data_IF_390128297744
#
_entry.id   IF_390128297744
#
_cell.length_a   1.000
_cell.length_b   1.000
_cell.length_c   1.000
_cell.angle_alpha   90.00
_cell.angle_beta   90.00
_cell.angle_gamma   90.00
#
_symmetry.space_group_name_H-M   'P 1'
#
loop_
_entity.id
_entity.type
_entity.pdbx_description
1 polymer ?
#
# COMPACT_ATOMS: atom_id res chain seq x y z
N UNK A 1 -18.13 25.07 36.19
CA UNK A 1 -18.21 25.62 34.73
C UNK A 1 -16.69 25.42 34.21
N UNK A 2 -16.53 24.16 33.95
CA UNK A 2 -15.22 23.40 33.09
C UNK A 2 -15.32 22.83 32.15
N UNK A 3 -16.65 22.28 31.46
CA UNK A 3 -16.89 21.38 30.26
C UNK A 3 -16.59 22.25 28.78
N UNK A 4 -16.60 23.22 28.91
CA UNK A 4 -16.33 24.05 27.89
C UNK A 4 -15.03 23.92 27.06
N UNK A 5 -13.85 23.74 27.42
CA UNK A 5 -12.67 23.53 27.07
C UNK A 5 -12.45 21.85 26.58
N UNK A 6 -13.19 21.23 27.36
CA UNK A 6 -12.96 19.46 26.70
C UNK A 6 -13.70 19.01 25.55
N UNK A 7 -15.09 20.03 25.63
CA UNK A 7 -15.72 19.79 23.97
C UNK A 7 -14.80 20.11 22.74
N UNK A 8 -14.42 20.85 22.62
CA UNK A 8 -13.36 21.10 21.31
C UNK A 8 -12.47 19.83 21.05
N UNK A 9 -11.87 19.80 22.26
CA UNK A 9 -10.60 18.49 22.47
C UNK A 9 -11.28 17.00 22.36
N UNK A 10 -12.24 16.79 22.66
CA UNK A 10 -12.94 15.58 22.04
C UNK A 10 -13.50 15.55 20.66
N UNK A 11 -13.91 16.98 20.23
CA UNK A 11 -14.54 16.74 19.08
C UNK A 11 -13.36 16.50 17.59
N UNK A 12 -12.14 16.77 18.47
CA UNK A 12 -10.51 16.74 17.59
C UNK A 12 -10.26 14.88 17.80
N UNK A 13 -10.54 14.65 19.31
CA UNK A 13 -10.22 13.36 19.29
C UNK A 13 -11.03 12.30 18.44
N UNK A 14 -12.27 12.46 18.24
CA UNK A 14 -13.10 11.77 17.83
C UNK A 14 -13.12 11.80 15.98
N UNK A 15 -13.02 13.01 16.25
CA UNK A 15 -12.38 13.18 14.08
C UNK A 15 -11.35 12.55 13.84
N UNK A 16 -10.34 12.19 14.44
CA UNK A 16 -8.93 11.86 14.41
C UNK A 16 -9.26 10.07 14.28
N UNK A 17 -9.73 9.50 15.23
CA UNK A 17 -10.41 7.95 15.79
C UNK A 17 -11.10 7.67 14.28
N UNK A 18 -11.98 8.26 13.70
CA UNK A 18 -12.64 8.05 12.72
C UNK A 18 -11.49 8.76 11.40
N UNK A 19 -10.86 8.88 10.88
CA UNK A 19 -9.97 9.14 10.28
C UNK A 19 -8.95 8.03 10.10
N UNK A 20 -8.53 7.31 11.22
CA UNK A 20 -8.38 6.10 11.49
C UNK A 20 -8.27 4.92 11.07
N UNK A 21 -10.07 4.89 11.79
CA UNK A 21 -10.61 3.56 11.37
C UNK A 21 -11.27 3.48 9.66
N UNK A 22 -11.20 4.95 8.62
CA UNK A 22 -11.06 4.84 7.86
C UNK A 22 -10.20 4.12 7.19
N UNK A 23 -9.00 4.68 7.60
CA UNK A 23 -7.79 4.31 7.04
C UNK A 23 -7.38 3.13 7.12
N UNK A 24 -7.78 2.11 8.49
CA UNK A 24 -7.76 0.97 8.68
C UNK A 24 -8.32 -0.05 7.71
N UNK A 25 -9.11 0.54 7.05
CA UNK A 25 -11.02 -0.19 6.72
C UNK A 25 -10.97 0.14 4.81
N UNK A 26 -9.68 0.24 4.10
CA UNK A 26 -9.61 0.84 2.49
C UNK A 26 -11.06 -0.38 1.59
N UNK A 27 -11.09 -1.17 2.16
CA UNK A 27 -12.10 -2.47 2.02
C UNK A 27 -13.30 -2.11 1.68
N UNK A 28 -13.64 -1.11 2.67
CA UNK A 28 -15.00 -0.43 2.63
C UNK A 28 -15.38 -0.18 1.64
N UNK A 29 -16.59 0.48 1.04
CA UNK A 29 -17.63 0.77 0.49
C UNK A 29 -18.01 1.85 0.66
N UNK A 30 -18.37 2.96 0.03
CA UNK A 30 -19.17 4.48 0.86
C UNK A 30 -20.21 3.25 1.29
N UNK A 31 -21.09 2.90 0.73
CA UNK A 31 -22.28 2.47 1.45
C UNK A 31 -22.08 1.99 2.61
N UNK A 32 -20.89 1.24 2.88
CA UNK A 32 -20.31 0.67 4.28
C UNK A 32 -20.02 1.75 5.22
N UNK A 33 -19.41 2.97 4.74
CA UNK A 33 -19.17 3.68 5.53
C UNK A 33 -20.69 4.58 5.82
N UNK A 34 -21.08 4.99 5.28
CA UNK A 34 -22.44 5.19 5.26
C UNK A 34 -23.56 4.40 6.77
N UNK A 35 -23.63 2.85 6.57
CA UNK A 35 -23.79 2.13 7.35
C UNK A 35 -23.26 2.31 8.45
N UNK A 36 -22.14 2.24 8.54
CA UNK A 36 -20.97 1.94 10.10
C UNK A 36 -20.75 2.94 10.46
N UNK A 37 -20.82 4.06 9.91
CA UNK A 37 -20.44 5.99 10.62
C UNK A 37 -21.22 6.98 10.46
N UNK A 38 -21.68 7.31 9.58
CA UNK A 38 -22.59 8.47 8.99
C UNK A 38 -24.26 8.55 9.56
N UNK A 39 -24.69 7.34 9.71
CA UNK A 39 -25.72 6.95 10.39
C UNK A 39 -25.68 6.78 11.79
N UNK A 40 -24.38 6.54 12.64
CA UNK A 40 -24.23 6.34 13.93
C UNK A 40 -23.71 8.02 14.43
N UNK A 41 -23.41 7.57 15.64
CA UNK A 41 -22.70 8.71 16.54
C UNK A 41 -21.65 9.20 16.20
N UNK A 42 -20.78 8.75 15.13
CA UNK A 42 -19.66 9.22 14.74
C UNK A 42 -20.36 10.13 13.44
N UNK A 43 -21.24 10.09 13.04
CA UNK A 43 -21.68 11.37 11.64
C UNK A 43 -21.43 12.60 11.65
N UNK A 44 -21.29 13.30 12.71
CA UNK A 44 -20.72 14.83 12.87
C UNK A 44 -19.38 14.88 12.68
N UNK A 45 -18.66 14.02 13.33
CA UNK A 45 -17.14 13.76 13.38
C UNK A 45 -16.95 13.22 11.83
N UNK A 46 -17.61 12.56 11.11
CA UNK A 46 -16.87 11.88 9.72
C UNK A 46 -17.14 13.39 9.14
N UNK A 47 -18.63 14.17 9.15
CA UNK A 47 -18.59 15.28 8.03
C UNK A 47 -17.44 16.63 8.02
N UNK A 48 -16.31 16.66 9.54
CA UNK A 48 -15.60 17.44 9.79
C UNK A 48 -13.77 16.91 8.99
N UNK A 49 -14.07 15.21 8.94
CA UNK A 49 -12.93 14.62 8.18
C UNK A 49 -12.75 15.24 6.69
N UNK A 50 -11.50 15.92 6.72
CA UNK A 50 -10.97 16.59 5.14
C UNK A 50 -10.56 15.24 4.09
N UNK A 51 -10.52 15.33 3.44
CA UNK A 51 -10.07 14.27 2.21
C UNK A 51 -8.47 13.82 2.83
N UNK A 52 -7.66 15.58 2.87
CA UNK A 52 -6.73 15.66 3.12
C UNK A 52 -6.55 14.66 4.61
N UNK A 53 -6.84 15.07 5.68
CA UNK A 53 -7.03 14.44 6.84
C UNK A 53 -6.95 12.95 6.45
N UNK A 54 -7.65 12.14 5.39
CA UNK A 54 -7.43 11.00 5.47
C UNK A 54 -6.25 10.39 4.74
N UNK A 55 -5.84 10.95 3.95
CA UNK A 55 -4.32 11.06 2.96
C UNK A 55 -3.16 11.40 3.51
N UNK A 56 -3.41 12.36 4.36
CA UNK A 56 -1.83 12.69 5.44
C UNK A 56 -1.89 12.09 6.66
N UNK A 57 -0.97 10.75 6.96
CA UNK A 57 -1.23 9.96 7.96
C UNK A 57 -0.03 10.69 8.89
N UNK A 58 -0.50 11.41 10.33
CA UNK A 58 0.59 12.33 10.69
C UNK A 58 1.67 11.24 11.43
N UNK A 59 1.81 9.84 11.24
CA UNK A 59 2.09 8.95 11.43
C UNK A 59 3.39 8.25 10.22
N UNK A 60 2.56 8.51 9.05
CA UNK A 60 2.95 8.02 7.58
C UNK A 60 3.11 8.74 6.78
N UNK A 61 3.88 9.00 6.09
CA UNK A 61 4.57 9.33 4.75
C UNK A 61 3.55 9.43 3.97
N UNK A 62 3.17 10.69 3.60
CA UNK A 62 2.07 11.37 2.56
C UNK A 62 1.74 10.19 1.31
N UNK A 63 0.91 10.76 0.94
CA UNK A 63 0.58 8.92 0.04
C UNK A 63 1.19 9.41 -1.40
N UNK A 64 2.47 9.04 -1.50
CA UNK A 64 3.46 9.59 -2.35
C UNK A 64 2.68 9.01 -3.66
N UNK A 65 2.15 9.56 -4.29
CA UNK A 65 1.90 8.96 -5.76
C UNK A 65 3.49 8.52 -6.27
N UNK A 66 4.01 7.42 -6.70
CA UNK A 66 5.21 6.73 -7.17
C UNK A 66 5.51 7.56 -8.70
N UNK A 67 5.99 8.32 -8.51
CA UNK A 67 6.11 9.12 -9.84
C UNK A 67 7.04 8.38 -11.22
N UNK A 68 6.93 6.86 -10.76
CA UNK A 68 7.17 5.60 -11.21
C UNK A 68 6.43 5.36 -12.32
N UNK A 69 5.18 6.08 -13.01
CA UNK A 69 4.14 5.82 -13.64
C UNK A 69 3.46 4.41 -12.93
N UNK A 70 3.41 3.85 -12.19
CA UNK A 70 2.97 2.82 -11.46
C UNK A 70 2.00 3.19 -11.01
N UNK A 71 0.95 1.77 -10.45
CA UNK A 71 -0.06 1.41 -9.32
C UNK A 71 0.34 1.91 -8.17
N UNK A 72 -0.77 2.81 -7.55
CA UNK A 72 -0.26 3.18 -6.32
C UNK A 72 -0.06 2.02 -5.35
N UNK A 73 0.67 2.40 -4.38
CA UNK A 73 1.02 1.34 -3.47
C UNK A 73 0.57 0.70 -2.44
N UNK A 74 -0.13 -0.51 -2.78
CA UNK A 74 -0.90 -0.70 -1.14
C UNK A 74 -0.09 -1.36 -0.26
N UNK A 75 -0.33 -0.09 0.34
CA UNK A 75 0.61 -0.36 1.74
C UNK A 75 0.25 -1.67 2.50
N UNK A 76 -1.22 -2.41 3.01
CA UNK A 76 -1.50 -3.69 3.48
C UNK A 76 -0.68 -4.40 3.01
N UNK A 77 -0.54 -4.47 1.43
CA UNK A 77 0.00 -5.69 0.75
C UNK A 77 1.45 -5.47 0.96
N UNK A 78 2.38 -3.83 1.04
CA UNK A 78 3.48 -4.12 1.31
C UNK A 78 3.72 -4.44 3.06
N UNK A 79 3.50 -4.17 3.84
CA UNK A 79 3.42 -4.76 5.14
C UNK A 79 3.30 -6.25 5.05
N UNK A 80 1.97 -6.71 4.54
CA UNK A 80 2.61 -8.69 4.12
C UNK A 80 3.50 -9.19 3.92
N UNK A 81 3.99 -8.68 2.76
CA UNK A 81 5.43 -8.79 2.09
C UNK A 81 6.55 -8.36 2.87
N UNK A 82 6.63 -7.50 3.53
CA UNK A 82 7.85 -7.30 4.36
C UNK A 82 8.00 -8.61 5.21
N UNK A 83 6.40 -9.33 5.88
CA UNK A 83 6.47 -10.03 7.07
C UNK A 83 6.83 -11.78 6.00
N UNK A 84 6.42 -11.59 4.99
CA UNK A 84 6.28 -12.78 3.72
C UNK A 84 7.46 -13.05 4.09
N UNK A 85 8.14 -14.76 4.02
CA UNK A 85 9.48 -15.22 3.49
C UNK A 85 9.43 -16.37 2.47
N UNK A 86 10.61 -17.39 1.97
CA UNK A 86 10.49 -18.33 0.90
C UNK A 86 9.90 -17.93 -0.28
N UNK A 87 8.94 -18.53 -0.81
CA UNK A 87 7.61 -18.67 -1.76
C UNK A 87 6.46 -17.64 -1.65
N UNK A 88 6.33 -17.69 -0.51
CA UNK A 88 5.56 -16.52 -0.13
C UNK A 88 5.82 -15.22 -0.44
N UNK A 89 6.57 -14.93 -0.29
CA UNK A 89 7.69 -13.15 -0.65
C UNK A 89 7.65 -13.53 -2.17
N UNK A 90 8.04 -14.80 -2.97
CA UNK A 90 8.05 -14.69 -4.53
C UNK A 90 6.98 -14.06 -5.23
N UNK A 91 5.81 -14.47 -4.11
CA UNK A 91 4.18 -14.72 -5.07
C UNK A 91 3.96 -13.16 -4.93
N UNK A 92 4.07 -12.27 -4.30
CA UNK A 92 3.89 -11.00 -3.61
C UNK A 92 5.19 -10.42 -4.70
N UNK A 93 6.24 -10.71 -5.18
CA UNK A 93 7.12 -10.25 -6.42
C UNK A 93 6.86 -10.64 -7.34
N UNK A 94 5.85 -11.65 -7.32
CA UNK A 94 5.44 -11.78 -8.97
C UNK A 94 4.52 -11.25 -9.17
N UNK A 95 3.51 -11.18 -8.49
CA UNK A 95 2.08 -9.89 -8.66
C UNK A 95 2.35 -8.52 -9.21
N UNK A 96 4.08 -8.10 -8.59
CA UNK A 96 3.98 -7.06 -8.55
C UNK A 96 4.54 -6.67 -9.99
N UNK A 97 5.34 -7.50 -10.49
CA UNK A 97 6.09 -7.95 -11.66
C UNK A 97 5.21 -7.82 -12.78
N UNK A 98 3.84 -8.78 -12.52
CA UNK A 98 2.84 -8.87 -13.34
C UNK A 98 1.70 -7.81 -13.65
N UNK A 99 1.24 -7.13 -12.35
CA UNK A 99 0.94 -6.01 -12.38
C UNK A 99 1.53 -4.46 -13.21
N UNK A 100 2.94 -4.55 -13.39
CA UNK A 100 3.92 -3.51 -13.98
C UNK A 100 3.54 -4.15 -15.74
N UNK A 101 3.25 -2.77 -16.29
CA UNK A 101 3.11 -2.82 -17.72
C UNK A 101 4.55 -2.08 -18.63
N UNK A 102 5.55 -3.53 -18.28
CA UNK A 102 6.66 -3.94 -19.05
C UNK A 102 7.95 -4.07 -17.98
N UNK A 103 9.12 -3.61 -18.48
CA UNK A 103 10.12 -3.80 -17.98
C UNK A 103 10.45 -2.62 -16.77
N UNK A 104 10.52 -2.70 -15.34
CA UNK A 104 10.56 -2.36 -14.49
C UNK A 104 12.04 -2.39 -13.51
N UNK A 105 12.39 -1.72 -13.03
CA UNK A 105 13.62 -1.37 -11.81
C UNK A 105 13.43 -1.76 -10.73
N UNK A 106 14.44 -2.15 -10.50
CA UNK A 106 14.66 -2.88 -8.95
C UNK A 106 13.86 -1.73 -7.71
N UNK A 107 14.08 -0.08 -7.82
CA UNK A 107 13.40 0.54 -7.19
C UNK A 107 12.09 0.17 -7.12
N UNK A 108 11.32 0.55 -8.28
CA UNK A 108 9.85 0.20 -8.62
C UNK A 108 9.38 -1.20 -7.82
N UNK A 109 10.08 -1.96 -7.52
CA UNK A 109 9.85 -3.17 -6.85
C UNK A 109 9.58 -3.17 -5.63
N UNK A 110 11.17 -2.46 -4.49
CA UNK A 110 11.33 -2.45 -3.22
C UNK A 110 10.35 -0.89 -2.81
N UNK A 111 10.05 -0.54 -3.78
CA UNK A 111 8.49 0.71 -3.22
C UNK A 111 7.26 -0.30 -2.96
N UNK A 112 7.16 -1.19 -3.74
CA UNK A 112 5.82 -2.27 -3.41
C UNK A 112 5.64 -3.26 -3.10
N UNK A 113 6.76 -4.32 -2.84
CA UNK A 113 7.09 -5.32 -2.22
C UNK A 113 7.79 -5.03 -0.53
N UNK A 114 8.78 -3.59 -0.71
CA UNK A 114 9.63 -3.74 0.28
C UNK A 114 10.60 -5.04 0.82
N UNK A 115 10.92 -5.09 2.26
CA UNK A 115 12.38 -5.52 2.74
C UNK A 115 13.54 -5.56 2.44
N UNK A 116 14.30 -5.67 2.63
CA UNK A 116 15.84 -5.08 2.51
C UNK A 116 16.13 -6.20 1.14
N UNK A 117 17.11 -5.37 0.25
CA UNK A 117 17.69 -5.31 -0.78
C UNK A 117 18.09 -7.06 -1.08
N UNK A 118 18.77 -7.58 0.03
CA UNK A 118 19.05 -9.12 -0.34
C UNK A 118 18.09 -9.76 -0.30
N UNK A 119 16.79 -9.89 0.35
CA UNK A 119 15.39 -10.70 0.19
C UNK A 119 15.09 -10.72 -1.53
N UNK A 120 14.98 -9.47 -1.87
CA UNK A 120 14.57 -9.06 -2.92
C UNK A 120 15.31 -9.24 -3.99
N UNK A 121 16.85 -9.58 -4.30
CA UNK A 121 17.81 -10.21 -4.88
C UNK A 121 17.71 -11.77 -4.84
N UNK A 122 17.20 -12.02 -3.90
CA UNK A 122 16.47 -13.85 -3.47
C UNK A 122 15.65 -13.61 -4.04
N UNK A 123 14.31 -13.17 -3.82
CA UNK A 123 13.46 -13.96 -4.64
C UNK A 123 13.65 -13.73 -6.39
N UNK A 124 13.79 -12.31 -6.67
CA UNK A 124 14.11 -12.42 -8.15
C UNK A 124 14.71 -13.66 -8.44
N UNK A 125 16.11 -13.71 -8.16
CA UNK A 125 17.18 -14.88 -8.90
C UNK A 125 15.81 -16.55 -9.14
N UNK A 126 15.37 -16.61 -7.74
CA UNK A 126 14.64 -17.59 -7.87
C UNK A 126 13.10 -17.43 -8.90
N UNK A 127 12.66 -16.43 -8.89
CA UNK A 127 11.68 -15.66 -10.30
C UNK A 127 12.37 -16.26 -11.25
N UNK A 128 13.61 -15.92 -12.15
CA UNK A 128 14.15 -16.54 -12.89
C UNK A 128 14.36 -17.79 -13.25
N UNK A 129 14.67 -18.29 -11.95
CA UNK A 129 15.39 -20.15 -12.41
C UNK A 129 13.85 -20.73 -12.64
N UNK A 130 13.28 -20.10 -12.28
CA UNK A 130 11.44 -20.44 -12.35
C UNK A 130 10.59 -20.27 -13.75
N UNK A 131 11.68 -19.60 -14.69
CA UNK A 131 11.07 -18.98 -15.63
C UNK A 131 9.99 -18.03 -15.35
N UNK A 132 9.69 -17.58 -14.14
CA UNK A 132 8.53 -16.72 -14.17
C UNK A 132 8.80 -15.24 -14.48
N UNK A 133 10.32 -15.26 -14.60
CA UNK A 133 10.40 -13.73 -14.85
C UNK A 133 11.51 -13.42 -15.08
N UNK A 134 11.88 -12.13 -16.26
CA UNK A 134 13.23 -11.81 -17.30
C UNK A 134 14.15 -10.59 -16.79
N UNK A 135 15.23 -11.01 -16.51
CA UNK A 135 16.16 -9.77 -16.21
C UNK A 135 16.70 -9.42 -17.70
N UNK A 136 16.58 -7.91 -17.95
CA UNK A 136 17.65 -7.35 -18.93
C UNK A 136 18.50 -6.07 -18.24
N UNK A 137 19.67 -5.48 -19.19
CA UNK A 137 20.49 -4.82 -19.00
C UNK A 137 21.81 -5.09 -17.50
N UNK A 138 22.25 -4.57 -17.53
CA UNK A 138 23.36 -4.11 -16.87
C UNK A 138 23.87 -3.25 -15.81
N UNK A 139 24.37 -3.51 -14.79
CA UNK A 139 24.49 -2.69 -13.76
C UNK A 139 22.80 -1.94 -13.22
N UNK A 140 23.42 -0.40 -13.39
CA UNK A 140 22.39 0.37 -13.19
C UNK A 140 21.16 0.44 -14.38
N UNK A 141 21.01 -0.20 -14.83
CA UNK A 141 19.92 -0.28 -16.28
C UNK A 141 19.21 -1.99 -16.07
N UNK A 142 19.42 -2.51 -14.96
CA UNK A 142 18.69 -3.18 -15.24
C UNK A 142 17.35 -2.98 -14.66
N UNK A 143 16.76 -4.21 -15.61
CA UNK A 143 15.01 -4.13 -15.78
C UNK A 143 14.83 -5.79 -15.33
N UNK A 144 13.47 -6.02 -14.90
CA UNK A 144 12.64 -6.94 -14.79
C UNK A 144 11.11 -6.96 -15.18
N UNK A 145 10.92 -7.97 -15.47
CA UNK A 145 9.55 -8.37 -15.73
C UNK A 145 9.06 -9.60 -15.89
N UNK A 146 7.67 -9.62 -15.51
CA UNK A 146 6.96 -10.84 -15.63
C UNK A 146 6.84 -11.61 -16.81
N UNK A 147 7.66 -13.15 -16.84
CA UNK A 147 6.83 -13.60 -17.66
C UNK A 147 5.78 -14.78 -17.65
N UNK A 148 4.50 -14.46 -18.61
CA UNK A 148 3.42 -15.25 -18.18
C UNK A 148 3.79 -16.55 -18.52
N UNK A 149 2.89 -17.29 -17.35
CA UNK A 149 3.18 -18.92 -17.43
C UNK A 149 1.97 -19.21 -18.78
N UNK A 150 2.04 -18.77 -19.94
CA UNK A 150 1.31 -19.59 -20.89
C UNK A 150 2.45 -19.56 -22.24
N UNK A 151 3.35 -20.26 -22.60
CA UNK A 151 3.40 -20.56 -23.95
C UNK A 151 3.65 -22.11 -24.04
N UNK A 152 2.57 -23.33 -24.23
CA UNK A 152 3.39 -24.36 -25.25
C UNK A 152 2.98 -23.88 -26.38
#
# INVERSE_FOLDING_TARGET
>A
MAASHLDPLLAEAERRAVALVLRAHLDWTLGDVFEHLYNGPRGPALRQVTIGELLDDPEGEALALPMDGGPLIDRRRLELAKRAHGANFDDYLYRVLAEAEGDVAACYLTARVGGPPWKLRKGLKRLIEAGKAERKGKTSTTRYRALDAEAP
#
